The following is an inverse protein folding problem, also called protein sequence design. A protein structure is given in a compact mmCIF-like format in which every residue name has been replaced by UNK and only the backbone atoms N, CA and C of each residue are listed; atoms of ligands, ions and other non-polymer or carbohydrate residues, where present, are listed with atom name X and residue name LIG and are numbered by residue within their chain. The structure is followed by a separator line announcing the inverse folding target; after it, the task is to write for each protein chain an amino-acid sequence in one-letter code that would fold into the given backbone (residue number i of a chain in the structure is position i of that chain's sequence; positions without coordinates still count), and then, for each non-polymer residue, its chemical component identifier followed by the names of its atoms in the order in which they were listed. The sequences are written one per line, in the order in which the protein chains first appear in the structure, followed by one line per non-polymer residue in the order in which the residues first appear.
data_IF_419032225532
#
_entry.id   IF_419032225532
#
_cell.length_a   1.000
_cell.length_b   1.000
_cell.length_c   1.000
_cell.angle_alpha   90.00
_cell.angle_beta   90.00
_cell.angle_gamma   90.00
#
_symmetry.space_group_name_H-M   'P 1'
#
loop_
_entity.id
_entity.type
_entity.pdbx_description
1 polymer ?
#
# COMPACT_ATOMS: atom_id res chain seq x y z
N UNK A 1 -31.83 -25.92 21.21
CA UNK A 1 -31.07 -26.49 20.40
C UNK A 1 -30.11 -25.22 19.16
N UNK A 2 -28.94 -24.96 20.11
CA UNK A 2 -28.15 -23.93 19.69
C UNK A 2 -26.51 -23.99 18.39
N UNK A 3 -26.91 -23.13 17.54
CA UNK A 3 -26.17 -23.47 16.37
C UNK A 3 -24.71 -22.62 17.03
N UNK A 4 -23.34 -23.01 16.77
CA UNK A 4 -22.43 -22.55 16.82
C UNK A 4 -22.02 -22.02 15.85
N UNK A 5 -21.78 -20.69 16.15
CA UNK A 5 -20.76 -19.73 15.55
C UNK A 5 -19.56 -20.26 14.96
N UNK A 6 -19.53 -20.32 13.70
CA UNK A 6 -18.04 -21.28 12.85
C UNK A 6 -17.57 -19.56 12.81
N UNK A 7 -16.67 -19.34 13.10
CA UNK A 7 -15.77 -17.95 12.77
C UNK A 7 -14.83 -18.92 11.42
N UNK A 8 -14.98 -18.56 9.75
CA UNK A 8 -14.55 -18.70 8.70
C UNK A 8 -13.38 -17.78 9.13
N UNK A 9 -12.14 -18.33 9.83
CA UNK A 9 -10.79 -17.61 9.70
C UNK A 9 -10.25 -18.11 8.09
N UNK A 10 -10.41 -16.86 7.32
CA UNK A 10 -9.70 -17.13 6.00
C UNK A 10 -8.19 -17.41 5.92
N UNK A 11 -8.57 -18.57 5.18
CA UNK A 11 -7.30 -19.55 4.85
C UNK A 11 -5.89 -18.51 4.40
N UNK A 12 -4.72 -18.86 5.00
CA UNK A 12 -3.70 -18.61 5.39
C UNK A 12 -3.09 -18.19 3.96
N UNK A 13 -3.28 -18.83 2.83
CA UNK A 13 -3.13 -18.94 1.53
C UNK A 13 -2.87 -18.30 -0.05
N UNK A 14 -3.69 -16.62 1.19
CA UNK A 14 -3.45 -15.98 0.08
C UNK A 14 -3.00 -14.54 0.17
N UNK A 15 -1.93 -14.62 0.59
CA UNK A 15 -1.23 -13.36 0.70
C UNK A 15 0.80 -14.33 0.62
N UNK A 16 0.25 -14.67 -0.88
CA UNK A 16 1.42 -14.91 -1.56
C UNK A 16 1.85 -13.29 -2.22
N UNK A 17 2.67 -12.62 -1.26
CA UNK A 17 3.92 -11.18 -1.25
C UNK A 17 4.88 -12.05 -2.29
N UNK A 18 4.36 -11.68 -4.09
CA UNK A 18 5.40 -11.25 -5.08
C UNK A 18 6.82 -10.81 -4.24
N UNK A 19 7.92 -11.79 -3.74
CA UNK A 19 8.81 -10.93 -2.66
C UNK A 19 10.20 -11.42 -4.43
N UNK A 20 9.71 -12.03 -5.29
CA UNK A 20 10.35 -12.20 -6.65
C UNK A 20 11.16 -11.01 -7.19
N UNK A 21 10.27 -9.91 -7.14
CA UNK A 21 10.94 -8.79 -7.48
C UNK A 21 12.19 -7.94 -6.51
N UNK A 22 13.17 -9.03 -6.51
CA UNK A 22 14.43 -8.83 -5.99
C UNK A 22 14.94 -7.25 -6.59
N UNK A 23 14.83 -6.21 -6.04
CA UNK A 23 15.75 -4.86 -5.74
C UNK A 23 16.73 -5.11 -7.08
N UNK A 24 16.86 -4.60 -7.69
CA UNK A 24 17.93 -5.32 -9.31
C UNK A 24 19.30 -4.85 -8.72
N UNK A 25 20.22 -5.73 -8.34
CA UNK A 25 21.14 -5.68 -7.80
C UNK A 25 22.20 -5.39 -8.12
N UNK A 26 22.21 -5.15 -9.48
CA UNK A 26 22.75 -4.46 -10.64
C UNK A 26 22.56 -3.03 -11.11
N UNK A 27 21.90 -2.38 -9.88
CA UNK A 27 21.49 -0.53 -10.02
C UNK A 27 22.60 -0.32 -9.15
N UNK A 28 23.33 1.12 -10.13
CA UNK A 28 24.41 1.53 -9.70
C UNK A 28 24.74 1.94 -8.16
N UNK A 29 25.76 1.47 -7.15
CA UNK A 29 25.83 1.59 -6.09
C UNK A 29 25.19 0.27 -5.06
N UNK A 30 24.53 -0.80 -6.05
CA UNK A 30 24.00 -2.00 -4.76
C UNK A 30 25.00 -2.84 -5.03
N UNK A 31 26.29 -2.73 -6.06
CA UNK A 31 26.79 -3.78 -6.43
C UNK A 31 27.84 -4.22 -4.69
N UNK A 32 28.12 -3.33 -3.55
CA UNK A 32 28.78 -3.25 -3.23
C UNK A 32 28.27 -3.68 -1.49
N UNK A 33 27.06 -3.41 -1.59
CA UNK A 33 26.26 -2.96 0.14
C UNK A 33 25.89 -4.29 0.47
N UNK A 34 25.98 -4.53 1.44
CA UNK A 34 25.12 -5.64 2.22
C UNK A 34 23.73 -5.55 2.13
N UNK A 35 22.98 -6.90 2.27
CA UNK A 35 21.30 -6.82 2.37
C UNK A 35 20.81 -6.06 3.05
N UNK A 36 21.08 -5.39 4.58
CA UNK A 36 20.75 -4.67 5.21
C UNK A 36 21.11 -3.31 5.07
N UNK A 37 22.13 -3.13 4.38
CA UNK A 37 22.44 -1.63 3.66
C UNK A 37 21.79 -1.06 2.21
N UNK A 38 21.33 -2.30 1.64
CA UNK A 38 20.28 -1.96 0.59
C UNK A 38 19.23 -1.84 0.92
N UNK A 39 18.69 -2.72 1.97
CA UNK A 39 16.95 -2.58 2.18
C UNK A 39 16.90 -1.01 2.93
N UNK A 40 17.98 -0.34 3.32
CA UNK A 40 18.04 0.89 4.07
C UNK A 40 18.26 1.68 2.76
N UNK A 41 19.15 1.78 1.79
CA UNK A 41 19.55 2.72 1.22
C UNK A 41 18.26 3.50 0.41
N UNK A 42 18.63 4.12 0.04
CA UNK A 42 17.36 5.20 -0.80
C UNK A 42 17.61 5.33 -2.69
N UNK A 43 19.08 4.58 -2.74
CA UNK A 43 19.34 4.16 -3.89
C UNK A 43 17.83 3.11 -5.08
N UNK A 44 17.38 2.46 -3.96
CA UNK A 44 16.17 1.64 -4.51
C UNK A 44 15.10 2.71 -4.59
N UNK A 45 14.79 3.08 -4.24
CA UNK A 45 13.67 4.84 -4.50
C UNK A 45 13.72 5.55 -5.65
N UNK A 46 12.80 5.74 -6.56
CA UNK A 46 13.06 6.85 -7.67
C UNK A 46 13.47 8.02 -6.95
N UNK A 47 14.58 8.50 -7.36
CA UNK A 47 14.57 10.72 -7.35
C UNK A 47 13.31 10.98 -7.43
N UNK A 48 12.39 10.90 -8.45
CA UNK A 48 11.06 11.65 -8.84
C UNK A 48 10.03 11.26 -8.31
N UNK A 49 9.29 11.30 -7.94
CA UNK A 49 7.74 11.03 -7.98
C UNK A 49 6.97 10.56 -9.03
N UNK A 50 6.16 9.63 -9.17
CA UNK A 50 5.49 9.83 -10.19
C UNK A 50 4.53 10.53 -10.22
N UNK A 51 4.07 11.01 -11.86
CA UNK A 51 3.05 12.05 -11.76
C UNK A 51 1.65 11.82 -10.99
N UNK A 52 1.30 10.73 -10.86
CA UNK A 52 -0.27 9.82 -10.79
C UNK A 52 0.04 10.93 -8.65
N UNK A 53 1.13 10.50 -8.49
CA UNK A 53 1.51 10.39 -6.67
C UNK A 53 1.52 12.01 -6.65
N UNK A 54 2.20 13.14 -7.78
CA UNK A 54 2.14 14.73 -7.05
C UNK A 54 0.31 15.08 -7.58
N UNK A 55 0.32 14.52 -8.42
CA UNK A 55 -1.57 14.69 -8.26
C UNK A 55 -2.49 14.46 -7.44
N UNK A 56 -2.32 13.23 -6.67
CA UNK A 56 -3.15 12.96 -5.48
C UNK A 56 -2.47 13.82 -4.13
N UNK A 57 -1.52 13.97 -4.05
CA UNK A 57 -0.87 15.40 -3.02
C UNK A 57 -1.42 16.17 -3.26
N UNK A 58 -1.78 17.03 -4.38
CA UNK A 58 -2.43 17.88 -5.05
C UNK A 58 -3.68 18.57 -4.46
N UNK A 59 -4.45 17.10 -4.82
CA UNK A 59 -5.59 16.42 -4.82
C UNK A 59 -6.28 16.81 -2.98
N UNK A 60 -5.37 15.88 -2.26
CA UNK A 60 -5.13 15.71 -0.43
C UNK A 60 -4.78 17.55 0.04
N UNK A 61 -3.97 18.25 -0.91
CA UNK A 61 -3.52 19.56 -0.43
C UNK A 61 -5.18 20.76 -0.46
N UNK A 62 -5.65 20.44 -1.20
CA UNK A 62 -7.15 21.41 -1.66
C UNK A 62 -8.27 20.62 -0.48
N UNK A 63 -8.22 19.48 -0.41
CA UNK A 63 -9.40 18.74 0.51
C UNK A 63 -10.27 17.94 -0.37
N UNK A 64 -9.79 17.76 -1.61
CA UNK A 64 -10.37 16.14 -1.77
C UNK A 64 -9.53 15.18 -1.53
N UNK A 65 -10.80 14.45 -1.28
CA UNK A 65 -10.84 12.96 -0.68
C UNK A 65 -11.47 11.79 -1.92
N UNK A 66 -11.15 10.80 -1.74
CA UNK A 66 -11.32 10.00 -2.87
C UNK A 66 -12.82 9.21 -2.44
N UNK A 67 -13.54 9.84 -3.66
CA UNK A 67 -15.45 9.64 -3.42
C UNK A 67 -15.52 8.37 -4.02
N UNK A 68 -15.06 7.52 -4.57
CA UNK A 68 -15.15 6.36 -5.30
C UNK A 68 -15.16 5.07 -4.29
N UNK A 69 -14.20 5.04 -3.07
CA UNK A 69 -13.74 4.46 -1.96
C UNK A 69 -15.02 4.60 -1.26
N UNK A 70 -15.56 3.18 -0.95
CA UNK A 70 -16.59 3.15 0.17
C UNK A 70 -16.00 2.41 1.13
N UNK A 71 -16.64 2.53 2.29
CA UNK A 71 -16.98 1.84 3.35
C UNK A 71 -18.02 0.55 3.27
N UNK A 72 -17.19 -0.55 4.35
CA UNK A 72 -17.80 -1.55 4.45
C UNK A 72 -19.21 -1.81 4.25
N UNK A 73 -19.84 -0.63 4.09
CA UNK A 73 -21.27 0.18 5.24
C UNK A 73 -22.08 0.43 3.29
N UNK A 74 -21.17 0.61 2.65
CA UNK A 74 -21.01 1.31 1.24
C UNK A 74 -21.20 2.74 0.91
N UNK A 75 -21.13 3.30 2.01
CA UNK A 75 -20.83 4.77 2.09
C UNK A 75 -19.76 5.14 1.75
N UNK A 76 -19.71 6.54 1.03
CA UNK A 76 -18.31 7.02 0.70
C UNK A 76 -17.31 7.21 1.82
N UNK A 77 -16.32 6.85 1.65
CA UNK A 77 -15.32 7.03 2.88
C UNK A 77 -15.36 8.42 3.21
N UNK A 78 -15.41 9.18 2.33
CA UNK A 78 -15.61 10.84 2.85
C UNK A 78 -16.82 11.25 3.55
N UNK A 79 -17.24 10.67 3.84
CA UNK A 79 -18.80 11.15 4.03
C UNK A 79 -18.61 11.43 5.93
N UNK A 80 -18.46 12.63 5.96
CA UNK A 80 -18.76 12.85 7.45
C UNK A 80 -19.98 12.76 7.97
N UNK A 81 -19.87 11.75 9.29
CA UNK A 81 -20.82 11.16 10.32
C UNK A 81 -21.60 12.88 10.75
N UNK A 82 -22.78 13.40 10.27
CA UNK A 82 -23.34 14.01 10.55
C UNK A 82 -24.28 13.29 12.08
N UNK A 83 -23.29 14.67 13.53
CA UNK A 83 -24.12 14.36 14.74
C UNK A 83 -25.27 14.68 14.98
#
# INVERSE_FOLDING_TARGET
MKPKDRFTVASPDEAKVNLAKKSDARAPGNESQLPHERDQSLHATRVNAHPEMKQAHKDLKKGLVDTDARASDGRPLASRRTT
#
